data_IF_542180300569
#
_entry.id   IF_542180300569
#
_cell.length_a   1.000
_cell.length_b   1.000
_cell.length_c   1.000
_cell.angle_alpha   90.00
_cell.angle_beta   90.00
_cell.angle_gamma   90.00
#
_symmetry.space_group_name_H-M   'P 1'
#
loop_
_entity.id
_entity.type
_entity.pdbx_description
1 polymer ?
#
# COMPACT_ATOMS: atom_id res chain seq x y z
N UNK A 1 13.93 2.62 -12.35
CA UNK A 1 12.80 3.18 -12.75
C UNK A 1 12.01 2.89 -14.06
N UNK A 2 12.77 2.87 -15.01
CA UNK A 2 12.56 2.60 -16.32
C UNK A 2 12.62 1.23 -16.67
N UNK A 3 13.75 0.56 -16.71
CA UNK A 3 14.09 -0.65 -16.24
C UNK A 3 13.16 -1.86 -15.46
N UNK A 4 12.23 -1.15 -14.68
CA UNK A 4 11.17 -1.96 -14.18
C UNK A 4 9.94 -1.41 -15.06
N UNK A 5 9.10 -0.28 -15.19
CA UNK A 5 8.51 0.20 -16.50
C UNK A 5 8.59 -0.79 -17.57
N UNK A 6 9.97 -1.18 -17.92
CA UNK A 6 9.77 -1.90 -19.44
C UNK A 6 9.53 -3.13 -19.34
N UNK A 7 9.65 -3.60 -18.28
CA UNK A 7 9.07 -5.43 -17.49
C UNK A 7 7.35 -5.77 -17.94
N UNK A 8 7.26 -6.75 -18.91
CA UNK A 8 6.40 -7.18 -19.00
C UNK A 8 4.75 -7.35 -17.81
N UNK A 9 5.33 -7.62 -16.61
CA UNK A 9 4.69 -8.04 -15.59
C UNK A 9 4.60 -6.58 -14.49
N UNK A 10 5.41 -5.72 -14.94
CA UNK A 10 5.40 -4.24 -14.06
C UNK A 10 4.06 -4.10 -13.55
N UNK A 11 4.03 -4.04 -12.34
CA UNK A 11 2.93 -3.66 -11.77
C UNK A 11 3.11 -2.99 -10.37
N UNK A 12 2.06 -1.59 -9.80
CA UNK A 12 2.18 -0.89 -8.93
C UNK A 12 0.92 -1.37 -7.58
N UNK A 13 1.18 -1.22 -6.45
CA UNK A 13 0.06 -2.08 -5.86
C UNK A 13 -0.44 -0.59 -4.52
N UNK A 14 -1.37 -0.61 -4.49
CA UNK A 14 -2.21 0.46 -3.48
C UNK A 14 -2.96 -0.22 -2.86
N UNK A 15 -2.85 0.24 -1.43
CA UNK A 15 -3.60 -0.04 -0.08
C UNK A 15 -4.54 0.91 0.40
N UNK A 16 -5.72 0.50 0.17
CA UNK A 16 -6.77 1.68 0.79
C UNK A 16 -7.99 0.83 2.05
N UNK A 17 -8.70 1.32 1.96
CA UNK A 17 -9.78 0.84 2.57
C UNK A 17 -11.43 0.29 1.90
N UNK A 18 -11.97 -0.44 2.69
CA UNK A 18 -13.25 -1.01 2.05
C UNK A 18 -14.09 0.46 1.24
N UNK A 19 -14.34 1.72 2.33
CA UNK A 19 -15.35 2.54 2.13
C UNK A 19 -14.07 3.22 1.00
N UNK A 20 -13.55 3.24 0.87
CA UNK A 20 -12.67 4.03 -0.12
C UNK A 20 -12.96 3.33 -1.88
N UNK A 21 -12.67 1.70 -1.56
CA UNK A 21 -13.14 1.31 -2.62
C UNK A 21 -14.07 0.98 -3.16
N UNK A 22 -15.00 0.94 -2.42
CA UNK A 22 -16.52 0.96 -2.98
C UNK A 22 -16.46 2.30 -3.83
N UNK A 23 -15.74 3.82 -3.39
CA UNK A 23 -16.37 4.75 -4.14
C UNK A 23 -15.09 4.55 -5.31
N UNK A 24 -13.98 3.80 -5.33
CA UNK A 24 -13.02 3.95 -6.68
C UNK A 24 -13.85 3.01 -7.58
N UNK A 25 -14.49 2.06 -7.16
CA UNK A 25 -15.47 1.39 -7.94
C UNK A 25 -16.13 1.94 -8.66
N UNK A 26 -17.16 3.11 -8.03
CA UNK A 26 -17.76 3.84 -8.89
C UNK A 26 -17.05 4.94 -9.76
N UNK A 27 -16.19 5.51 -9.42
CA UNK A 27 -15.59 6.77 -9.92
C UNK A 27 -13.97 6.79 -10.51
N UNK A 28 -13.42 5.56 -10.45
CA UNK A 28 -11.96 5.41 -10.26
C UNK A 28 -11.08 5.79 -9.25
N UNK A 29 -9.85 5.75 -8.91
CA UNK A 29 -9.18 5.94 -7.94
C UNK A 29 -8.62 7.40 -8.72
N UNK A 30 -9.24 8.37 -7.50
CA UNK A 30 -8.69 9.90 -7.55
C UNK A 30 -7.66 9.94 -6.70
N UNK A 31 -6.93 10.91 -6.90
CA UNK A 31 -6.11 11.77 -6.00
C UNK A 31 -6.64 12.90 -5.65
N UNK A 32 -6.60 13.07 -4.49
CA UNK A 32 -7.10 14.48 -3.75
C UNK A 32 -5.87 15.38 -3.92
N UNK A 33 -4.57 15.01 -4.20
CA UNK A 33 -3.27 15.85 -4.65
C UNK A 33 -2.42 15.53 -5.93
N UNK A 34 -2.79 15.25 -6.72
CA UNK A 34 -2.55 14.27 -7.73
C UNK A 34 -1.22 13.53 -7.64
N UNK A 35 -1.43 12.63 -6.41
CA UNK A 35 -0.12 11.99 -5.83
C UNK A 35 -0.74 10.78 -5.27
N UNK A 36 0.06 9.47 -6.13
CA UNK A 36 -1.00 8.35 -5.48
C UNK A 36 0.05 7.28 -4.76
N UNK A 37 -0.38 6.98 -3.59
CA UNK A 37 1.10 6.44 -2.68
C UNK A 37 1.18 4.57 -3.14
N UNK A 38 2.18 4.25 -3.71
CA UNK A 38 2.16 2.79 -4.29
C UNK A 38 3.06 2.02 -4.05
N UNK A 39 2.92 0.96 -3.93
CA UNK A 39 4.41 -0.23 -3.89
C UNK A 39 4.69 -0.80 -5.28
N UNK A 40 6.03 -1.25 -5.44
CA UNK A 40 6.70 -1.70 -6.90
C UNK A 40 6.54 -3.13 -6.53
N UNK A 41 6.40 -3.65 -5.14
CA UNK A 41 6.28 -5.18 -4.67
C UNK A 41 5.15 -5.77 -4.22
N UNK A 42 4.28 -6.54 -4.53
CA UNK A 42 3.14 -7.10 -4.39
C UNK A 42 3.11 -8.40 -3.34
N UNK A 43 4.22 -7.98 -2.45
CA UNK A 43 4.65 -8.87 -1.17
C UNK A 43 3.66 -8.89 -0.08
N UNK A 44 2.95 -9.50 0.60
CA UNK A 44 2.21 -9.23 2.09
C UNK A 44 2.71 -8.57 3.07
N UNK A 45 3.56 -8.93 3.31
CA UNK A 45 4.47 -7.94 4.34
C UNK A 45 4.81 -6.74 4.33
N UNK A 46 5.27 -6.48 3.08
CA UNK A 46 5.76 -4.91 2.48
C UNK A 46 4.43 -4.22 2.64
N UNK A 47 3.84 -4.82 1.93
CA UNK A 47 2.13 -3.90 1.51
C UNK A 47 1.39 -3.60 2.97
N UNK A 48 1.42 -4.70 4.09
CA UNK A 48 0.61 -4.60 4.83
C UNK A 48 1.88 -3.67 5.84
N UNK A 49 3.19 -3.68 5.87
CA UNK A 49 4.00 -2.48 6.55
C UNK A 49 3.43 -1.16 5.96
N UNK A 50 3.47 -1.26 5.00
CA UNK A 50 3.32 0.43 3.80
C UNK A 50 1.90 0.58 4.71
N UNK A 51 0.77 -0.11 4.94
CA UNK A 51 -0.89 -0.09 4.81
C UNK A 51 -0.62 0.47 6.75
N UNK A 52 -0.07 -0.41 7.75
CA UNK A 52 0.18 -0.19 8.65
C UNK A 52 0.63 1.38 8.87
N UNK A 53 1.63 1.99 8.51
CA UNK A 53 2.66 3.16 8.42
C UNK A 53 1.79 3.93 7.89
N UNK A 54 1.00 4.09 6.99
CA UNK A 54 0.51 5.27 5.83
C UNK A 54 -1.15 5.57 6.37
N UNK A 55 -1.66 4.64 6.60
CA UNK A 55 -3.16 4.52 6.12
C UNK A 55 -3.73 4.38 8.12
N UNK A 56 -3.49 5.58 8.62
CA UNK A 56 -4.19 5.52 10.11
C UNK A 56 -5.82 5.11 10.36
N UNK A 57 -6.38 4.92 8.95
CA UNK A 57 -7.51 4.28 8.80
C UNK A 57 -7.74 3.08 9.08
N UNK A 58 -6.74 2.00 8.78
CA UNK A 58 -7.04 0.70 8.81
C UNK A 58 -7.08 0.38 10.26
N UNK A 59 -7.01 1.04 11.62
CA UNK A 59 -7.29 0.66 12.79
C UNK A 59 -8.66 0.98 13.05
N UNK A 60 -9.51 1.55 12.61
CA UNK A 60 -11.04 2.00 12.17
C UNK A 60 -11.86 1.01 11.59
N UNK A 61 -10.98 1.06 10.34
CA UNK A 61 -12.05 -0.02 8.55
C UNK A 61 -12.22 -1.42 9.42
N UNK A 62 -12.96 -2.23 8.62
CA UNK A 62 -13.28 -3.57 8.49
C UNK A 62 -12.86 -4.28 8.07
N UNK A 63 -11.96 -3.83 6.82
CA UNK A 63 -11.22 -4.28 5.65
C UNK A 63 -10.21 -3.75 4.79
N UNK A 64 -9.48 -4.22 5.00
CA UNK A 64 -7.83 -3.33 3.94
C UNK A 64 -8.54 -4.52 2.55
N UNK A 65 -7.92 -3.45 2.07
CA UNK A 65 -8.50 -3.64 0.42
C UNK A 65 -7.01 -3.11 -0.40
N UNK A 66 -6.29 -4.28 -1.07
CA UNK A 66 -5.11 -4.20 -1.91
C UNK A 66 -5.76 -4.07 -3.43
N UNK A 67 -4.97 -3.25 -4.28
CA UNK A 67 -5.09 -3.45 -5.58
C UNK A 67 -4.16 -3.34 -6.23
N UNK A 68 -3.86 -3.64 -7.74
CA UNK A 68 -2.67 -3.43 -8.69
C UNK A 68 -3.59 -2.73 -9.42
N UNK A 69 -2.14 -2.38 -10.23
CA UNK A 69 -2.48 -1.01 -10.80
C UNK A 69 -1.22 -1.43 -12.12
N UNK A 70 -1.76 -2.42 -13.08
CA UNK A 70 -0.85 -3.13 -14.27
C UNK A 70 -0.25 -1.92 -14.75
N UNK A 71 1.17 -1.86 -15.29
CA UNK A 71 1.56 -0.80 -16.27
C UNK A 71 1.06 -1.25 -17.65
N UNK A 72 0.79 -2.28 -18.09
CA UNK A 72 0.33 -2.60 -19.39
C UNK A 72 -1.45 -2.27 -19.38
N UNK A 73 -1.83 -1.43 -18.24
CA UNK A 73 -3.14 -0.98 -18.57
C UNK A 73 -3.23 0.36 -18.14
N UNK A 74 -2.09 1.12 -17.42
CA UNK A 74 -1.75 1.74 -17.53
C UNK A 74 -1.10 3.36 -17.70
N UNK A 75 0.07 2.56 -18.93
CA UNK A 75 1.07 3.40 -18.88
C UNK A 75 1.97 4.23 -18.54
N UNK A 76 2.22 3.81 -17.23
CA UNK A 76 3.06 5.24 -16.49
C UNK A 76 4.01 5.30 -17.04
N UNK A 77 4.70 6.41 -16.71
CA UNK A 77 5.74 7.18 -17.64
C UNK A 77 7.11 7.36 -16.22
N UNK A 78 8.13 7.57 -16.50
CA UNK A 78 9.60 7.27 -15.30
C UNK A 78 9.42 9.03 -14.84
N UNK A 79 8.41 10.16 -15.66
CA UNK A 79 8.36 11.14 -15.01
C UNK A 79 7.19 11.32 -13.74
N UNK A 80 6.31 10.30 -14.25
CA UNK A 80 5.06 10.82 -13.67
C UNK A 80 5.69 9.80 -11.73
N UNK A 81 6.97 9.20 -12.23
CA UNK A 81 7.13 8.57 -10.66
C UNK A 81 7.88 9.13 -9.51
N UNK A 82 7.73 9.01 -8.70
CA UNK A 82 8.77 9.63 -7.97
C UNK A 82 9.13 8.87 -6.42
N UNK A 83 10.52 8.15 -6.09
CA UNK A 83 10.47 8.05 -5.22
C UNK A 83 9.73 8.15 -3.32
N UNK A 84 8.96 7.66 -3.38
CA UNK A 84 8.49 7.81 -1.46
C UNK A 84 9.50 8.01 -0.48
N UNK A 85 9.85 9.09 -0.28
CA UNK A 85 10.73 8.63 1.07
C UNK A 85 10.69 9.32 2.37
N UNK A 86 9.14 9.33 2.49
CA UNK A 86 8.52 9.87 3.77
C UNK A 86 8.21 8.61 5.09
N UNK A 87 8.69 6.70 4.46
CA UNK A 87 8.45 6.36 5.36
C UNK A 87 9.34 6.56 6.73
N UNK A 88 8.57 5.99 8.08
CA UNK A 88 8.89 5.82 9.12
C UNK A 88 9.39 4.26 9.22
N UNK A 89 9.14 3.04 8.30
CA UNK A 89 9.64 1.90 8.36
C UNK A 89 10.70 2.09 7.28
N UNK A 90 11.85 2.08 7.20
CA UNK A 90 13.40 2.24 6.67
C UNK A 90 13.17 0.79 5.40
N UNK A 91 13.12 -0.25 6.02
CA UNK A 91 13.00 -1.62 4.77
C UNK A 91 11.85 -1.16 3.59
N UNK A 92 10.95 -0.60 4.38
CA UNK A 92 9.93 -0.46 2.93
C UNK A 92 10.21 0.86 2.13
N UNK A 93 11.09 1.51 2.35
CA UNK A 93 11.53 2.60 1.46
C UNK A 93 11.95 2.49 0.11
N UNK A 94 12.49 1.39 -0.37
CA UNK A 94 13.04 1.41 -1.56
C UNK A 94 11.78 0.62 -2.61
N UNK A 95 11.15 0.82 -1.37
CA UNK A 95 9.42 -0.29 -2.38
C UNK A 95 8.57 0.85 -2.62
N UNK A 96 8.62 2.01 -1.78
CA UNK A 96 7.49 2.90 -1.54
C UNK A 96 8.14 4.21 -3.03
N UNK A 97 6.88 4.49 -3.41
CA UNK A 97 6.73 5.09 -4.36
C UNK A 97 5.25 5.64 -5.13
N UNK A 98 5.63 7.23 -5.63
CA UNK A 98 4.37 7.97 -5.49
C UNK A 98 4.42 8.29 -7.18
N UNK A 99 2.93 7.74 -7.94
CA UNK A 99 2.65 8.34 -8.82
C UNK A 99 2.10 9.67 -8.53
N UNK A 100 2.73 10.49 -9.86
CA UNK A 100 2.38 11.62 -10.04
C UNK A 100 1.01 12.05 -11.20
N UNK A 101 -0.32 11.09 -10.35
CA UNK A 101 -1.37 11.01 -11.17
C UNK A 101 -3.01 11.26 -10.87
N UNK A 102 -3.71 12.30 -11.18
CA UNK A 102 -4.94 13.15 -10.62
C UNK A 102 -6.02 11.56 -10.55
N UNK A 103 -6.01 10.77 -11.77
CA UNK A 103 -7.29 10.18 -11.79
C UNK A 103 -6.51 8.72 -12.42
N UNK A 104 -7.14 7.32 -12.05
CA UNK A 104 -6.78 6.34 -12.66
C UNK A 104 -8.35 5.72 -13.03
N UNK A 105 -8.45 5.13 -14.40
CA UNK A 105 -10.00 4.72 -14.30
C UNK A 105 -10.27 3.39 -13.95
N UNK A 106 -11.24 2.86 -13.54
CA UNK A 106 -11.31 1.39 -12.31
C UNK A 106 -11.40 0.10 -13.64
N UNK A 107 -11.29 0.29 -14.71
CA UNK A 107 -11.52 -0.39 -16.28
C UNK A 107 -9.42 -1.05 -15.61
N UNK A 108 -8.78 0.24 -15.44
CA UNK A 108 -7.33 -0.01 -15.27
C UNK A 108 -6.76 -0.42 -13.81
N UNK A 109 -7.63 -0.90 -13.19
CA UNK A 109 -7.55 -1.24 -11.49
C UNK A 109 -7.57 -2.67 -11.59
N UNK A 110 -7.25 -3.65 -10.41
CA UNK A 110 -7.53 -5.06 -10.25
C UNK A 110 -7.85 -5.26 -8.75
N UNK A 111 -8.59 -5.58 -8.93
CA UNK A 111 -8.47 -6.32 -7.32
C UNK A 111 -7.43 -7.07 -6.99
N UNK A 112 -6.57 -7.19 -6.23
CA UNK A 112 -5.66 -8.44 -5.45
C UNK A 112 -6.27 -8.98 -4.73
N UNK A 113 -6.50 -8.70 -3.40
CA UNK A 113 -6.87 -9.27 -2.16
C UNK A 113 -7.90 -8.28 -1.21
N UNK A 114 -8.95 -8.69 -0.59
CA UNK A 114 -9.64 -8.34 0.30
C UNK A 114 -9.09 -9.19 1.92
N UNK A 115 -8.71 -8.45 2.75
CA UNK A 115 -8.58 -9.08 4.35
C UNK A 115 -9.27 -8.45 5.46
N UNK A 116 -10.05 -9.11 5.84
CA UNK A 116 -11.14 -8.73 6.80
C UNK A 116 -10.16 -8.68 7.85
N UNK A 117 -10.50 -7.60 8.97
CA UNK A 117 -9.96 -7.03 10.26
C UNK A 117 -11.11 -7.89 11.13
N UNK A 118 -12.43 -7.63 10.69
CA UNK A 118 -13.20 -8.29 11.97
C UNK A 118 -13.82 -7.18 13.06
N UNK A 119 -14.34 -7.28 13.81
CA UNK A 119 -14.97 -6.26 15.40
C UNK A 119 -14.13 -6.87 16.38
N UNK A 120 -13.93 -5.99 17.25
CA UNK A 120 -13.57 -5.87 18.46
C UNK A 120 -14.53 -6.97 19.38
N UNK A 121 -13.93 -7.93 19.95
CA UNK A 121 -12.43 -7.99 20.02
C UNK A 121 -11.00 -9.03 19.43
N UNK A 122 -12.06 -9.64 18.65
CA UNK A 122 -11.10 -10.42 17.54
C UNK A 122 -10.12 -9.32 16.25
N UNK A 123 -10.62 -8.17 15.93
CA UNK A 123 -9.54 -7.31 15.91
C UNK A 123 -8.29 -6.78 15.63
N UNK A 124 -7.98 -6.98 17.26
CA UNK A 124 -7.03 -6.81 18.15
C UNK A 124 -6.12 -7.45 17.74
N UNK A 125 -6.81 -8.87 17.77
CA UNK A 125 -6.08 -10.26 17.52
C UNK A 125 -5.27 -10.22 16.41
N UNK A 126 -6.44 -10.05 14.90
CA UNK A 126 -5.45 -9.95 13.82
C UNK A 126 -5.13 -8.82 13.77
N UNK A 127 -5.00 -7.61 14.00
CA UNK A 127 -3.64 -6.34 13.63
C UNK A 127 -2.39 -7.06 14.05
N UNK A 128 -2.60 -7.84 15.31
CA UNK A 128 -1.23 -8.35 15.90
C UNK A 128 -0.60 -9.20 15.27
N UNK A 129 -1.27 -10.22 14.83
CA UNK A 129 -0.97 -11.20 13.38
C UNK A 129 -0.33 -10.65 12.46
N UNK A 130 -1.08 -9.87 12.05
CA UNK A 130 -0.72 -9.31 10.55
C UNK A 130 0.66 -8.08 11.25
N UNK A 131 0.52 -7.67 11.83
CA UNK A 131 1.79 -6.80 12.12
C UNK A 131 2.98 -7.41 12.63
N UNK A 132 2.59 -8.56 13.43
CA UNK A 132 3.72 -9.97 13.32
C UNK A 132 4.43 -10.14 11.51
N UNK A 133 3.73 -10.74 10.58
CA UNK A 133 3.93 -10.88 9.04
C UNK A 133 4.76 -9.65 8.98
N UNK A 134 3.93 -8.46 8.80
CA UNK A 134 4.68 -7.49 7.88
C UNK A 134 6.25 -6.94 9.06
N UNK A 135 5.86 -7.32 10.08
CA UNK A 135 7.43 -7.45 10.56
C UNK A 135 8.77 -8.35 10.44
N UNK A 136 8.05 -9.58 9.91
CA UNK A 136 8.96 -10.75 9.29
C UNK A 136 9.22 -10.27 7.99
N UNK A 137 8.98 -9.82 7.17
CA UNK A 137 9.19 -8.67 5.97
C UNK A 137 10.55 -8.59 6.38
N UNK A 138 10.72 -7.88 7.08
CA UNK A 138 11.94 -7.23 7.58
C UNK A 138 13.10 -8.21 7.74
N UNK A 139 13.12 -9.75 8.15
CA UNK A 139 14.23 -10.25 7.81
C UNK A 139 15.39 -10.46 6.73
N UNK A 140 14.35 -9.62 5.36
CA UNK A 140 14.68 -9.75 4.16
C UNK A 140 15.97 -8.43 3.69
N UNK A 141 15.24 -7.80 4.47
CA UNK A 141 15.81 -6.71 4.25
C UNK A 141 16.74 -5.36 5.42
N UNK A 142 16.53 -6.26 6.82
CA UNK A 142 17.86 -5.95 7.97
C UNK A 142 17.66 -4.38 7.97
N UNK A 143 16.57 -3.71 8.51
CA UNK A 143 16.07 -1.92 8.60
C UNK A 143 15.45 -2.90 10.12
N UNK A 144 14.97 -1.11 10.89
CA UNK A 144 13.89 -1.17 12.08
C UNK A 144 12.42 -1.94 11.53
N UNK A 145 11.75 -2.19 12.94
CA UNK A 145 10.54 -2.96 12.67
C UNK A 145 9.31 -2.10 13.02
N UNK A 146 8.70 -2.17 12.02
CA UNK A 146 6.74 -1.47 13.16
C UNK A 146 6.76 -1.03 14.10
N UNK A 147 6.92 -2.51 15.06
CA UNK A 147 6.54 -2.09 16.67
C UNK A 147 7.00 -1.00 17.28
N UNK A 148 8.67 -1.03 16.79
CA UNK A 148 8.88 -0.23 17.70
C UNK A 148 8.77 1.20 17.44
N UNK A 149 8.37 1.68 15.87
CA UNK A 149 8.01 2.81 16.04
C UNK A 149 6.48 2.79 16.19
N UNK A 150 5.72 2.10 16.50
CA UNK A 150 4.55 2.59 16.86
C UNK A 150 4.57 2.93 18.37
N UNK A 151 5.77 2.32 19.15
CA UNK A 151 6.10 2.84 20.56
C UNK A 151 6.19 3.88 20.43
N UNK A 152 7.04 5.06 19.34
CA UNK A 152 7.54 6.09 19.58
C UNK A 152 6.44 7.28 19.11
N UNK A 153 5.27 7.14 18.63
CA UNK A 153 4.00 7.75 18.13
C UNK A 153 2.93 7.78 19.20
N UNK A 154 3.40 8.00 20.40
CA UNK A 154 3.05 7.75 21.54
C UNK A 154 2.00 9.42 22.13
N UNK A 155 1.22 10.01 21.57
CA UNK A 155 0.35 11.25 22.14
C UNK A 155 0.74 11.29 23.49
#
# INVERSE_FOLDING_TARGET
MRTFLDQPEATFYHVTTVENWVTIQTNGLNSNAGRLFVSRIGELPVLLAIAFEQLPEIYTTEEIVFIKLPQSKNNFTAEELRPDNQAGVEWTQPFQNIILRKHIPIENIELMMKLHLGQEPQRTFTINYLTRIANAGQENYQNHSITERATQIKY
#
